data_IF_312039816697
#
_entry.id   IF_312039816697
#
_cell.length_a   1.000
_cell.length_b   1.000
_cell.length_c   1.000
_cell.angle_alpha   90.00
_cell.angle_beta   90.00
_cell.angle_gamma   90.00
#
_symmetry.space_group_name_H-M   'P 1'
#
loop_
_entity.id
_entity.type
_entity.pdbx_description
1 polymer ?
#
# COMPACT_ATOMS: atom_id res chain seq x y z
N UNK A 1 20.70 0.61 5.15
CA UNK A 1 19.72 2.13 4.58
C UNK A 1 20.06 3.25 5.21
N UNK A 2 20.42 4.12 3.90
CA UNK A 2 21.51 5.13 3.90
C UNK A 2 20.30 6.34 4.51
N UNK A 3 20.68 7.04 6.00
CA UNK A 3 19.96 7.69 6.34
C UNK A 3 20.35 9.39 5.74
N UNK A 4 18.94 9.89 5.27
CA UNK A 4 18.67 10.67 4.47
C UNK A 4 19.04 12.09 5.57
N UNK A 5 20.36 12.73 4.75
CA UNK A 5 20.05 14.16 6.22
C UNK A 5 19.47 14.84 5.09
N UNK A 6 19.35 16.12 6.49
CA UNK A 6 18.76 17.24 6.16
C UNK A 6 19.24 18.23 5.10
N UNK A 7 20.27 17.91 5.25
CA UNK A 7 20.93 18.43 3.97
C UNK A 7 20.89 18.50 2.51
N UNK A 8 20.40 17.04 2.40
CA UNK A 8 20.70 16.26 1.35
C UNK A 8 18.83 16.61 0.91
N UNK A 9 18.24 16.70 1.52
CA UNK A 9 16.52 16.80 1.07
C UNK A 9 16.62 18.88 1.25
N UNK A 10 17.05 19.11 1.91
CA UNK A 10 17.23 20.86 1.52
C UNK A 10 17.79 21.42 0.04
N UNK A 11 19.20 20.58 -0.23
CA UNK A 11 19.50 20.52 -1.47
C UNK A 11 18.65 20.03 -2.49
N UNK A 12 18.24 18.84 -2.33
CA UNK A 12 17.37 18.51 -3.41
C UNK A 12 15.87 19.48 -3.69
N UNK A 13 15.51 20.15 -2.57
CA UNK A 13 14.54 21.05 -2.60
C UNK A 13 14.77 21.83 -3.35
N UNK A 14 15.94 22.71 -3.67
CA UNK A 14 16.60 23.63 -3.97
C UNK A 14 16.25 23.33 -5.35
N UNK A 15 17.89 22.28 -5.66
CA UNK A 15 18.10 22.12 -7.09
C UNK A 15 17.07 21.35 -8.19
N UNK A 16 16.40 20.39 -7.53
CA UNK A 16 15.53 19.74 -8.50
C UNK A 16 13.93 19.93 -8.49
N UNK A 17 12.98 20.84 -7.68
CA UNK A 17 11.83 21.43 -7.73
C UNK A 17 11.72 23.23 -7.83
N UNK A 18 13.02 23.60 -6.59
CA UNK A 18 12.83 25.23 -6.93
C UNK A 18 13.67 25.56 -8.08
N UNK A 19 14.46 25.12 -8.48
CA UNK A 19 14.87 25.64 -9.27
C UNK A 19 14.81 25.30 -10.99
N UNK A 20 13.67 24.26 -10.79
CA UNK A 20 13.53 23.87 -12.42
C UNK A 20 11.91 23.61 -12.27
N UNK A 21 10.80 23.92 -11.03
CA UNK A 21 9.91 24.09 -11.40
C UNK A 21 9.30 25.45 -10.56
N UNK A 22 9.80 26.24 -10.00
CA UNK A 22 9.47 27.14 -8.91
C UNK A 22 9.22 27.16 -7.90
N UNK A 23 9.23 27.58 -6.66
CA UNK A 23 9.14 27.61 -5.67
C UNK A 23 7.33 27.35 -4.89
N UNK A 24 7.15 25.82 -4.96
CA UNK A 24 5.74 25.63 -4.67
C UNK A 24 4.97 26.57 -3.51
N UNK A 25 4.00 26.06 -3.06
CA UNK A 25 2.95 27.14 -2.01
C UNK A 25 3.16 26.22 -1.41
N UNK A 26 2.76 24.98 -1.12
CA UNK A 26 2.45 23.92 -0.10
C UNK A 26 3.43 22.63 -0.13
N UNK A 27 3.76 22.32 0.35
CA UNK A 27 4.87 21.04 0.47
C UNK A 27 4.30 20.13 1.69
N UNK A 28 4.23 18.68 1.25
CA UNK A 28 3.49 18.12 2.55
C UNK A 28 4.52 17.07 2.74
N UNK A 29 4.59 16.58 3.40
CA UNK A 29 5.80 15.51 4.14
C UNK A 29 5.48 14.52 5.29
N UNK A 30 5.87 13.87 5.51
CA UNK A 30 5.17 12.85 7.01
C UNK A 30 6.63 13.71 8.28
N UNK A 31 6.09 13.28 9.43
CA UNK A 31 6.87 13.44 10.46
C UNK A 31 8.31 12.95 10.52
N UNK A 32 8.92 12.49 9.64
CA UNK A 32 10.27 12.49 9.14
C UNK A 32 11.23 12.93 10.00
N UNK A 33 12.21 12.53 10.86
CA UNK A 33 13.14 13.80 11.44
C UNK A 33 14.18 14.63 10.61
N UNK A 34 14.32 13.80 9.14
CA UNK A 34 14.95 14.87 8.35
C UNK A 34 14.24 15.74 8.05
N UNK A 35 12.67 15.75 7.35
CA UNK A 35 11.78 16.84 7.35
C UNK A 35 11.24 17.83 7.98
N UNK A 36 11.66 17.79 9.18
CA UNK A 36 11.02 18.68 10.32
C UNK A 36 12.22 19.36 11.32
N UNK A 37 13.36 19.25 10.43
CA UNK A 37 14.70 19.79 10.94
C UNK A 37 14.40 21.65 10.96
N UNK A 38 15.56 22.46 11.41
CA UNK A 38 15.85 23.39 11.61
C UNK A 38 15.74 24.57 10.02
N UNK A 39 16.74 23.45 9.74
CA UNK A 39 17.59 23.87 8.13
C UNK A 39 15.87 24.21 6.96
N UNK A 40 15.39 22.73 7.26
CA UNK A 40 14.13 22.66 6.09
C UNK A 40 13.01 23.87 6.61
N UNK A 41 12.59 23.58 7.83
CA UNK A 41 11.45 24.88 8.07
C UNK A 41 12.43 26.32 7.53
N UNK A 42 13.82 26.73 7.87
CA UNK A 42 14.17 28.04 6.90
C UNK A 42 14.54 27.66 5.67
N UNK A 43 14.76 26.76 4.96
CA UNK A 43 14.48 26.92 3.26
C UNK A 43 13.26 27.51 3.10
N UNK A 44 11.88 26.64 3.61
CA UNK A 44 10.53 26.60 3.00
C UNK A 44 10.50 28.07 4.06
N UNK A 45 10.63 28.84 4.60
CA UNK A 45 10.46 30.10 5.10
C UNK A 45 11.19 31.12 3.90
N UNK A 46 12.03 30.78 3.67
CA UNK A 46 13.44 31.46 3.17
C UNK A 46 12.71 32.15 1.75
N UNK A 47 11.67 30.96 1.02
CA UNK A 47 11.28 30.90 -0.44
C UNK A 47 9.53 30.86 -0.09
N UNK A 48 8.46 31.49 0.70
CA UNK A 48 7.57 31.53 0.78
C UNK A 48 6.55 30.23 0.64
N UNK A 49 7.58 28.91 1.02
CA UNK A 49 6.63 27.62 1.12
C UNK A 49 6.09 27.16 2.19
N UNK A 50 4.82 26.76 2.40
CA UNK A 50 4.20 26.53 3.57
C UNK A 50 4.52 24.76 3.80
N UNK A 51 5.05 24.68 4.76
CA UNK A 51 5.33 23.12 4.92
C UNK A 51 4.29 22.40 6.00
N UNK A 52 3.61 21.62 5.20
CA UNK A 52 2.98 20.69 6.47
C UNK A 52 3.71 19.21 6.65
N UNK A 53 2.98 19.05 7.88
CA UNK A 53 3.35 17.34 8.09
C UNK A 53 1.86 16.74 8.21
N UNK A 54 2.16 15.69 7.62
CA UNK A 54 1.16 14.76 7.73
C UNK A 54 0.87 14.16 9.56
N UNK A 55 -0.16 14.08 9.54
CA UNK A 55 -0.54 13.40 11.33
C UNK A 55 -0.10 12.03 10.55
N UNK A 56 -0.23 10.82 11.97
CA UNK A 56 0.31 9.60 11.60
C UNK A 56 -0.74 8.98 10.47
N UNK A 57 -1.58 9.31 10.46
CA UNK A 57 -3.12 9.06 9.75
C UNK A 57 -3.48 10.48 8.75
N UNK A 58 -2.84 10.53 7.28
CA UNK A 58 -3.26 10.94 6.56
C UNK A 58 -3.00 9.70 5.00
N UNK A 59 -4.40 9.04 5.07
CA UNK A 59 -4.01 7.81 4.10
C UNK A 59 -4.06 8.75 2.40
N UNK A 60 -4.78 9.60 2.26
CA UNK A 60 -4.93 10.43 1.22
C UNK A 60 -3.73 10.58 0.58
N UNK A 61 -2.69 11.56 1.35
CA UNK A 61 -1.38 11.77 0.54
C UNK A 61 -0.64 10.68 0.57
N UNK A 62 -0.27 10.09 1.71
CA UNK A 62 0.60 8.74 1.81
C UNK A 62 0.19 7.98 0.48
N UNK A 63 -1.39 7.12 0.31
CA UNK A 63 -1.20 6.93 -0.31
C UNK A 63 -1.34 7.18 -2.24
N UNK A 64 -1.41 7.86 -2.32
CA UNK A 64 -0.34 8.50 -4.17
C UNK A 64 0.47 8.62 -3.90
N UNK A 65 1.83 8.62 -2.78
CA UNK A 65 3.10 8.50 -2.61
C UNK A 65 3.40 7.05 -2.94
N UNK A 66 2.69 5.99 -1.77
CA UNK A 66 2.99 4.80 -1.92
C UNK A 66 2.60 3.81 -3.40
N UNK A 67 1.62 4.46 -3.75
CA UNK A 67 1.03 4.22 -5.37
C UNK A 67 2.27 4.57 -6.39
N UNK A 68 2.59 5.44 -6.06
CA UNK A 68 3.33 5.86 -7.17
C UNK A 68 5.08 5.00 -6.94
N UNK A 69 5.21 4.90 -5.70
CA UNK A 69 6.77 4.08 -5.24
C UNK A 69 6.26 2.43 -5.65
N UNK A 70 5.08 1.91 -5.36
CA UNK A 70 5.44 0.82 -6.00
C UNK A 70 5.06 0.79 -7.71
N UNK A 71 4.89 1.77 -8.53
CA UNK A 71 4.72 1.35 -9.37
C UNK A 71 6.09 1.52 -10.18
N UNK A 72 6.49 2.63 -9.48
CA UNK A 72 8.16 2.63 -9.64
C UNK A 72 8.88 1.30 -9.78
N UNK A 73 9.04 1.01 -8.08
CA UNK A 73 9.90 -0.36 -7.94
C UNK A 73 8.92 -1.09 -8.91
N UNK A 74 7.83 -1.61 -9.68
CA UNK A 74 7.79 -2.38 -10.01
C UNK A 74 8.05 -2.34 -11.90
N UNK A 75 8.34 -1.06 -12.15
CA UNK A 75 9.19 -0.93 -13.65
C UNK A 75 10.63 -1.45 -13.56
N UNK A 76 11.37 -0.68 -12.10
CA UNK A 76 12.69 -0.64 -11.55
C UNK A 76 13.24 -1.96 -11.55
N UNK A 77 12.18 -2.74 -10.93
CA UNK A 77 12.44 -4.57 -11.09
C UNK A 77 12.37 -5.07 -12.42
N UNK A 78 11.75 -5.17 -13.49
CA UNK A 78 12.02 -5.40 -14.81
C UNK A 78 13.05 -5.09 -15.21
N UNK A 79 13.71 -4.16 -14.84
CA UNK A 79 15.08 -3.48 -15.60
C UNK A 79 16.13 -3.96 -14.88
N UNK A 80 16.30 -4.06 -14.03
CA UNK A 80 17.79 -4.54 -13.46
C UNK A 80 18.01 -5.84 -13.80
N UNK A 81 19.31 -5.43 -12.96
CA UNK A 81 20.14 -7.22 -13.69
C UNK A 81 19.59 -8.04 -12.44
N UNK A 82 20.19 -9.24 -12.99
CA UNK A 82 20.10 -10.61 -11.64
C UNK A 82 20.17 -10.42 -10.05
N UNK A 83 21.44 -9.42 -10.10
CA UNK A 83 21.57 -8.71 -8.59
C UNK A 83 21.15 -7.30 -8.46
N UNK A 84 20.95 -6.29 -8.91
CA UNK A 84 19.73 -5.52 -9.02
C UNK A 84 20.58 -4.03 -8.26
N UNK A 85 21.92 -4.48 -8.72
CA UNK A 85 23.09 -3.06 -8.15
C UNK A 85 23.04 -1.90 -9.01
N UNK A 86 22.16 -1.51 -10.28
CA UNK A 86 22.44 -0.56 -11.05
C UNK A 86 21.06 0.27 -10.99
N UNK A 87 20.36 -0.35 -10.57
CA UNK A 87 19.05 0.46 -10.13
C UNK A 87 18.45 1.64 -10.51
N UNK A 88 19.68 2.45 -10.07
CA UNK A 88 19.77 3.80 -9.99
C UNK A 88 19.60 4.70 -11.12
N UNK A 89 20.74 3.92 -11.95
CA UNK A 89 21.31 4.10 -12.98
C UNK A 89 19.95 4.44 -14.11
N UNK A 90 19.10 3.51 -14.11
CA UNK A 90 17.41 3.43 -15.13
C UNK A 90 16.69 4.26 -14.07
N UNK A 91 16.80 5.00 -13.26
CA UNK A 91 15.77 5.68 -12.40
C UNK A 91 15.68 6.54 -13.23
N UNK A 92 16.89 7.85 -14.10
CA UNK A 92 16.13 8.99 -14.80
C UNK A 92 15.06 8.10 -15.93
N UNK A 93 15.63 7.22 -16.77
CA UNK A 93 14.68 6.45 -17.74
C UNK A 93 13.56 6.42 -17.03
N UNK A 94 13.40 5.67 -15.84
CA UNK A 94 11.87 5.13 -15.37
C UNK A 94 11.06 6.30 -14.88
N UNK A 95 11.59 7.14 -14.44
CA UNK A 95 11.03 8.44 -14.38
C UNK A 95 10.11 9.15 -15.24
N UNK A 96 11.39 9.48 -16.77
CA UNK A 96 10.63 9.96 -18.08
C UNK A 96 9.59 9.09 -18.52
N UNK A 97 9.51 7.71 -18.45
CA UNK A 97 8.40 6.95 -18.73
C UNK A 97 7.46 7.12 -18.07
N UNK A 98 7.18 6.99 -16.33
CA UNK A 98 6.59 7.70 -16.01
C UNK A 98 5.74 9.07 -16.24
N UNK A 99 6.20 10.14 -16.33
CA UNK A 99 6.01 11.19 -16.01
C UNK A 99 5.09 11.41 -17.94
N UNK A 100 5.45 10.94 -18.79
CA UNK A 100 5.14 10.63 -20.27
C UNK A 100 4.04 10.12 -20.48
N UNK A 101 3.98 9.21 -19.60
CA UNK A 101 2.79 8.26 -19.58
C UNK A 101 1.20 8.41 -19.00
N UNK A 102 0.24 8.35 -19.93
CA UNK A 102 -1.39 9.27 -19.79
C UNK A 102 -1.46 8.24 -18.30
N UNK A 103 -1.86 8.90 -17.24
CA UNK A 103 -2.55 8.25 -16.52
C UNK A 103 -3.93 7.78 -16.47
N UNK A 104 -4.61 6.20 -15.69
CA UNK A 104 -5.91 6.11 -15.90
C UNK A 104 -7.02 7.36 -15.55
N UNK A 105 -6.44 8.00 -14.32
CA UNK A 105 -7.25 8.72 -13.36
C UNK A 105 -7.61 10.20 -14.46
N UNK A 106 -6.40 10.53 -14.47
CA UNK A 106 -6.40 12.20 -15.25
C UNK A 106 -6.55 12.37 -16.96
N UNK A 107 -6.49 10.76 -17.40
CA UNK A 107 -6.27 10.60 -18.60
C UNK A 107 -4.76 11.45 -19.69
N UNK A 108 -4.24 12.27 -18.66
CA UNK A 108 -3.14 13.11 -19.20
C UNK A 108 -2.01 12.44 -18.93
N UNK A 109 -1.14 12.87 -19.46
CA UNK A 109 0.38 12.39 -18.95
C UNK A 109 0.71 13.69 -17.63
N UNK A 110 1.90 13.35 -16.56
CA UNK A 110 2.19 14.22 -15.46
C UNK A 110 3.10 15.04 -16.44
N UNK A 111 3.80 15.00 -17.32
CA UNK A 111 4.70 15.94 -18.08
C UNK A 111 4.01 16.61 -19.33
N UNK A 112 2.87 16.45 -19.35
CA UNK A 112 1.59 17.45 -20.27
C UNK A 112 1.02 18.31 -18.98
N UNK A 113 0.36 17.88 -18.07
CA UNK A 113 -0.18 18.93 -16.60
C UNK A 113 0.61 19.59 -16.21
N UNK A 114 2.47 19.03 -16.41
CA UNK A 114 3.05 20.42 -15.78
C UNK A 114 3.76 21.24 -16.89
N UNK A 115 4.03 20.84 -18.20
CA UNK A 115 4.52 21.74 -18.86
C UNK A 115 3.87 22.39 -20.20
N UNK A 116 2.57 21.42 -20.18
CA UNK A 116 1.34 21.89 -21.27
C UNK A 116 1.58 21.51 -22.79
N UNK A 117 2.55 20.56 -22.80
CA UNK A 117 2.83 20.14 -24.38
C UNK A 117 3.58 18.47 -23.83
N UNK A 118 3.51 17.46 -24.46
CA UNK A 118 3.77 16.20 -24.84
C UNK A 118 5.17 16.02 -24.58
N UNK A 119 6.63 15.32 -23.85
CA UNK A 119 7.84 15.09 -24.80
C UNK A 119 7.67 14.21 -25.65
N UNK A 120 8.96 14.88 -26.34
CA UNK A 120 9.39 13.98 -27.78
C UNK A 120 10.20 13.15 -27.08
N UNK A 121 10.14 11.93 -28.23
CA UNK A 121 10.94 10.78 -27.94
C UNK A 121 11.47 10.34 -29.60
N UNK A 122 12.72 9.97 -29.69
CA UNK A 122 13.09 8.76 -30.60
C UNK A 122 12.49 8.58 -31.64
N UNK A 123 11.48 8.15 -31.27
CA UNK A 123 10.38 7.31 -31.57
C UNK A 123 9.01 7.71 -32.25
N UNK A 124 8.47 9.73 -32.02
CA UNK A 124 7.68 9.98 -32.75
C UNK A 124 8.28 10.47 -34.35
N UNK A 125 7.89 9.07 -34.91
CA UNK A 125 8.18 9.58 -36.43
C UNK A 125 7.62 10.32 -37.26
N UNK A 126 6.57 11.01 -36.58
CA UNK A 126 5.62 12.42 -37.24
C UNK A 126 6.38 13.59 -37.23
N UNK A 127 7.68 13.68 -36.44
CA UNK A 127 8.34 15.06 -36.22
C UNK A 127 8.91 15.51 -37.41
N UNK A 128 8.57 16.84 -38.54
CA UNK A 128 8.74 17.85 -39.31
C UNK A 128 9.15 19.23 -38.52
N UNK A 129 10.66 18.93 -38.15
CA UNK A 129 11.20 20.44 -37.97
C UNK A 129 11.48 21.41 -38.76
N UNK A 130 10.31 22.34 -38.18
CA UNK A 130 9.87 23.47 -38.81
C UNK A 130 10.87 24.31 -38.63
N UNK A 131 11.32 25.27 -39.51
CA UNK A 131 12.21 26.32 -39.87
C UNK A 131 11.66 27.10 -38.88
N UNK A 132 12.27 28.04 -38.56
CA UNK A 132 12.09 28.76 -37.53
C UNK A 132 11.37 30.06 -37.79
N UNK A 133 11.70 30.73 -38.95
CA UNK A 133 11.08 31.58 -39.63
C UNK A 133 9.55 31.12 -40.34
N UNK A 134 9.66 30.20 -40.54
CA UNK A 134 8.51 29.37 -41.26
C UNK A 134 6.80 30.13 -40.92
N UNK A 135 6.07 30.37 -41.71
CA UNK A 135 5.09 30.80 -41.64
C UNK A 135 4.15 29.61 -40.55
N UNK A 136 4.58 28.24 -40.69
CA UNK A 136 3.88 26.88 -40.28
C UNK A 136 4.55 26.95 -38.90
N UNK A 137 5.87 27.01 -38.66
CA UNK A 137 6.50 27.45 -37.56
C UNK A 137 5.69 28.43 -36.52
N UNK A 138 5.76 29.38 -37.08
CA UNK A 138 4.69 30.48 -36.16
C UNK A 138 2.80 30.52 -35.47
N UNK A 139 2.55 29.43 -36.88
CA UNK A 139 1.22 29.06 -36.88
C UNK A 139 0.99 27.72 -35.75
N UNK A 140 2.22 27.01 -35.19
CA UNK A 140 1.91 26.13 -34.50
C UNK A 140 2.80 26.35 -32.94
N UNK A 141 3.55 27.59 -32.96
CA UNK A 141 3.57 28.39 -31.78
C UNK A 141 2.65 29.33 -31.31
N UNK A 142 1.96 29.81 -32.24
CA UNK A 142 0.72 30.54 -31.85
C UNK A 142 -0.06 29.49 -31.70
N UNK A 143 -0.40 28.86 -31.99
CA UNK A 143 -1.81 27.32 -31.69
C UNK A 143 -1.64 26.66 -30.47
N UNK A 144 0.02 26.43 -30.08
CA UNK A 144 0.11 25.96 -28.45
C UNK A 144 0.47 27.03 -27.40
N UNK A 145 0.43 28.20 -27.96
CA UNK A 145 0.51 29.18 -26.63
C UNK A 145 -1.02 29.69 -26.57
N UNK A 146 -1.76 29.66 -27.52
CA UNK A 146 -3.71 29.62 -27.42
C UNK A 146 -3.53 28.68 -26.89
N UNK A 147 -3.46 27.38 -26.87
CA UNK A 147 -4.08 25.56 -26.17
C UNK A 147 -3.66 25.89 -24.86
N UNK A 148 -2.08 26.70 -24.73
CA UNK A 148 -1.74 26.52 -23.20
C UNK A 148 -2.21 27.79 -22.08
N UNK A 149 -3.04 28.82 -22.92
CA UNK A 149 -3.74 29.75 -22.25
C UNK A 149 -5.12 29.80 -21.93
N UNK A 150 -5.67 28.66 -22.62
CA UNK A 150 -6.99 28.80 -23.02
C UNK A 150 -7.54 27.45 -22.72
N UNK A 151 -6.93 26.19 -22.97
CA UNK A 151 -7.36 24.22 -22.51
C UNK A 151 -6.82 23.95 -21.34
N UNK A 152 -5.38 24.58 -21.42
CA UNK A 152 -4.81 24.13 -20.22
C UNK A 152 -5.31 24.25 -18.92
N UNK A 153 -5.39 25.33 -18.73
CA UNK A 153 -6.19 25.17 -17.27
C UNK A 153 -7.16 24.55 -17.07
N UNK A 154 -8.04 24.51 -18.15
CA UNK A 154 -9.17 23.81 -18.04
C UNK A 154 -8.90 21.92 -17.38
N UNK A 155 -8.18 21.83 -18.16
CA UNK A 155 -7.56 20.33 -18.47
C UNK A 155 -6.49 19.69 -17.06
N UNK A 156 -6.45 20.99 -15.96
CA UNK A 156 -5.49 20.84 -14.86
C UNK A 156 -6.87 20.53 -14.20
N UNK A 157 -7.81 21.56 -14.41
CA UNK A 157 -8.92 21.32 -13.18
C UNK A 157 -10.01 20.34 -13.67
N UNK A 158 -10.00 19.62 -15.01
CA UNK A 158 -10.75 18.55 -15.31
C UNK A 158 -9.75 17.31 -14.20
N UNK A 159 -8.51 17.06 -14.60
CA UNK A 159 -7.49 16.08 -13.62
C UNK A 159 -7.91 16.06 -12.42
N UNK A 160 -7.60 17.84 -11.62
CA UNK A 160 -7.45 17.31 -10.27
C UNK A 160 -8.97 17.10 -9.54
N UNK A 161 -9.99 17.55 -10.58
CA UNK A 161 -11.73 17.07 -10.16
C UNK A 161 -11.81 15.65 -10.32
N UNK A 162 -10.79 14.65 -11.19
CA UNK A 162 -10.77 13.57 -12.00
C UNK A 162 -9.90 12.58 -10.51
N UNK A 163 -8.61 13.21 -9.91
CA UNK A 163 -7.94 12.96 -8.91
C UNK A 163 -8.71 13.02 -7.44
N UNK A 164 -9.49 13.76 -7.39
CA UNK A 164 -10.38 14.09 -5.64
C UNK A 164 -11.39 12.99 -5.68
N UNK A 165 -12.15 12.48 -6.75
CA UNK A 165 -13.22 11.86 -7.03
C UNK A 165 -12.82 10.17 -7.15
N UNK A 166 -11.09 10.37 -7.78
CA UNK A 166 -10.77 8.95 -7.45
C UNK A 166 -10.75 8.63 -5.96
N UNK A 167 -9.75 9.56 -5.32
CA UNK A 167 -9.73 9.55 -4.03
C UNK A 167 -10.60 9.06 -2.85
N UNK A 168 -11.64 9.57 -3.38
CA UNK A 168 -13.02 9.75 -2.40
C UNK A 168 -13.93 8.35 -2.31
N UNK A 169 -13.58 7.75 -4.21
CA UNK A 169 -14.74 6.65 -4.35
C UNK A 169 -13.43 5.74 -3.52
N UNK A 170 -11.89 5.76 -3.68
CA UNK A 170 -11.09 4.41 -2.89
C UNK A 170 -11.08 4.78 -1.80
N UNK A 171 -11.31 5.69 -0.99
CA UNK A 171 -11.84 6.01 0.72
C UNK A 171 -12.43 5.28 0.97
N UNK A 172 -13.94 5.10 0.08
CA UNK A 172 -15.20 4.97 0.62
C UNK A 172 -15.06 3.34 0.41
N UNK A 173 -14.56 3.18 -0.70
CA UNK A 173 -14.09 1.57 -0.60
C UNK A 173 -13.30 0.84 0.58
N UNK A 174 -12.28 1.64 0.74
CA UNK A 174 -11.43 0.81 1.86
C UNK A 174 -12.61 1.15 3.22
N UNK A 175 -13.32 2.04 3.50
CA UNK A 175 -14.09 2.26 4.66
C UNK A 175 -15.34 1.30 4.44
N UNK A 176 -15.58 1.30 3.44
CA UNK A 176 -16.54 -0.07 3.04
C UNK A 176 -16.17 -1.09 3.23
N UNK A 177 -14.94 -1.54 2.85
CA UNK A 177 -14.19 -2.70 3.15
C UNK A 177 -13.79 -2.70 4.50
N UNK A 178 -13.16 -1.92 5.30
CA UNK A 178 -13.82 -2.02 6.92
C UNK A 178 -15.11 -2.34 7.71
N UNK A 179 -15.96 -1.37 7.25
CA UNK A 179 -16.89 -1.65 7.65
C UNK A 179 -17.70 -3.70 7.60
N UNK A 180 -17.31 -3.65 6.23
CA UNK A 180 -17.94 -5.02 5.99
C UNK A 180 -17.05 -6.22 6.78
N UNK A 181 -15.23 -5.84 7.02
CA UNK A 181 -14.93 -6.65 7.96
C UNK A 181 -15.40 -6.98 9.34
N UNK A 182 -15.85 -5.68 9.57
CA UNK A 182 -16.23 -5.39 11.21
C UNK A 182 -18.05 -5.63 10.87
N UNK A 183 -18.69 -6.38 9.48
CA UNK A 183 -19.95 -7.05 9.86
C UNK A 183 -19.18 -8.23 9.69
N UNK A 184 -18.30 -8.86 9.32
CA UNK A 184 -17.96 -10.25 9.47
C UNK A 184 -17.04 -9.96 11.12
N UNK A 185 -17.71 -9.23 11.88
CA UNK A 185 -17.70 -10.15 13.45
C UNK A 185 -18.05 -11.42 13.34
N UNK A 186 -17.40 -12.44 13.04
CA UNK A 186 -17.09 -13.81 12.63
C UNK A 186 -18.37 -14.19 14.01
N UNK A 187 -19.43 -14.90 13.67
CA UNK A 187 -20.45 -15.40 14.41
C UNK A 187 -19.59 -15.56 15.83
N UNK A 188 -20.49 -14.93 16.99
CA UNK A 188 -19.43 -14.40 18.06
C UNK A 188 -19.02 -16.46 18.82
N UNK A 189 -17.97 -16.75 18.72
CA UNK A 189 -17.59 -17.73 19.28
C UNK A 189 -18.29 -18.14 20.86
N UNK A 190 -18.98 -19.52 20.80
CA UNK A 190 -19.01 -19.91 22.28
C UNK A 190 -17.82 -20.88 22.85
N UNK A 191 -18.09 -20.65 23.72
CA UNK A 191 -17.37 -21.45 25.13
C UNK A 191 -17.69 -23.26 24.53
N UNK A 192 -16.31 -23.78 24.20
CA UNK A 192 -16.03 -25.36 23.44
C UNK A 192 -15.73 -25.40 21.95
N UNK A 193 -16.07 -24.29 21.40
CA UNK A 193 -15.90 -23.90 19.94
C UNK A 193 -14.58 -24.03 19.26
N UNK A 194 -14.32 -24.96 18.22
CA UNK A 194 -12.75 -25.47 18.00
C UNK A 194 -12.66 -23.93 16.62
N UNK A 195 -11.26 -23.59 16.95
CA UNK A 195 -11.10 -22.50 16.57
C UNK A 195 -9.15 -22.87 15.88
N UNK A 196 -8.69 -21.99 14.53
CA UNK A 196 -7.57 -22.12 14.15
C UNK A 196 -7.23 -20.52 14.48
N UNK A 197 -5.70 -20.44 14.65
CA UNK A 197 -5.20 -19.08 14.98
C UNK A 197 -4.74 -18.64 14.09
N UNK A 198 -4.43 -17.12 13.62
CA UNK A 198 -3.66 -16.52 12.76
C UNK A 198 -1.95 -16.22 12.99
N UNK A 199 -1.40 -16.42 12.49
CA UNK A 199 -0.15 -16.28 12.92
C UNK A 199 0.20 -14.76 12.23
N UNK A 200 0.09 -13.57 12.66
CA UNK A 200 0.79 -12.04 12.08
C UNK A 200 1.38 -11.90 11.73
N UNK A 201 2.61 -12.21 12.80
CA UNK A 201 4.52 -12.26 12.17
C UNK A 201 4.76 -12.99 10.88
N UNK A 202 4.08 -13.76 10.26
CA UNK A 202 4.38 -14.40 8.91
C UNK A 202 3.82 -13.36 7.67
N UNK A 203 2.89 -12.55 8.41
CA UNK A 203 2.57 -11.47 7.20
C UNK A 203 3.84 -10.19 6.86
N UNK A 204 4.15 -10.10 7.95
CA UNK A 204 5.80 -9.02 7.64
C UNK A 204 6.63 -9.67 6.89
N UNK A 205 7.30 -10.43 6.33
CA UNK A 205 8.12 -11.31 6.12
C UNK A 205 7.91 -12.04 4.70
N UNK A 206 8.71 -11.96 3.65
CA UNK A 206 8.71 -12.55 2.26
C UNK A 206 8.34 -13.94 2.31
N UNK A 207 9.36 -14.77 3.28
CA UNK A 207 9.53 -16.43 3.09
C UNK A 207 8.05 -16.51 3.42
N UNK A 208 7.49 -15.59 4.83
CA UNK A 208 6.38 -16.00 5.81
C UNK A 208 5.13 -16.03 4.80
N UNK A 209 5.16 -15.46 3.30
CA UNK A 209 3.96 -15.77 2.03
C UNK A 209 3.97 -16.88 2.00
N UNK A 210 4.94 -17.89 1.74
CA UNK A 210 5.25 -19.81 1.66
C UNK A 210 4.81 -20.32 2.60
N UNK A 211 4.65 -19.76 3.74
CA UNK A 211 4.08 -20.88 4.97
C UNK A 211 2.58 -20.29 5.24
N UNK A 212 2.01 -21.80 6.02
CA UNK A 212 0.72 -21.68 6.16
C UNK A 212 0.32 -20.90 7.24
N UNK A 213 -0.64 -19.34 7.36
CA UNK A 213 -0.54 -18.53 8.32
C UNK A 213 -1.96 -18.76 9.16
N UNK A 214 -2.47 -20.22 9.36
CA UNK A 214 -3.19 -20.35 10.90
C UNK A 214 -2.48 -22.12 11.40
N UNK A 215 -2.94 -21.74 12.51
CA UNK A 215 -2.16 -22.72 13.65
C UNK A 215 -3.30 -23.28 14.65
N UNK A 216 -3.08 -23.93 14.78
CA UNK A 216 -4.36 -25.03 15.52
C UNK A 216 -4.76 -26.30 15.10
N UNK A 217 -5.79 -27.15 15.78
CA UNK A 217 -6.35 -27.09 16.41
C UNK A 217 -6.38 -26.06 17.90
N UNK A 218 -7.38 -25.46 18.29
CA UNK A 218 -7.67 -24.40 19.49
C UNK A 218 -8.95 -24.72 20.41
N UNK A 219 -9.36 -24.85 21.06
CA UNK A 219 -11.12 -24.96 21.60
C UNK A 219 -10.65 -23.33 22.68
N UNK A 220 -11.93 -22.42 22.42
CA UNK A 220 -12.72 -21.30 23.35
C UNK A 220 -12.65 -22.04 24.26
N UNK A 221 -11.98 -21.84 25.47
CA UNK A 221 -11.84 -22.08 26.85
C UNK A 221 -12.95 -20.69 27.80
N UNK A 222 -12.83 -19.81 27.27
CA UNK A 222 -13.41 -18.34 27.82
C UNK A 222 -13.78 -17.32 26.95
N UNK A 223 -14.47 -16.44 27.15
CA UNK A 223 -15.74 -15.21 26.36
C UNK A 223 -15.54 -14.66 27.07
N UNK A 224 -14.09 -13.63 26.73
CA UNK A 224 -14.22 -11.97 27.32
C UNK A 224 -15.56 -10.96 26.73
N UNK A 225 -15.21 -10.01 26.83
CA UNK A 225 -15.62 -8.84 26.68
C UNK A 225 -15.04 -8.19 25.46
N UNK A 226 -15.94 -7.57 24.57
CA UNK A 226 -15.13 -6.29 23.43
C UNK A 226 -14.25 -7.63 22.31
N UNK A 227 -15.23 -9.06 22.30
CA UNK A 227 -14.58 -9.39 20.96
C UNK A 227 -13.50 -10.48 21.62
N UNK A 228 -12.92 -10.34 22.79
CA UNK A 228 -11.56 -11.17 22.87
C UNK A 228 -12.01 -12.68 23.42
N UNK A 229 -11.47 -13.37 23.00
CA UNK A 229 -11.10 -15.28 23.74
C UNK A 229 -9.82 -15.58 24.42
N UNK A 230 -10.10 -16.42 25.51
CA UNK A 230 -9.19 -17.36 25.97
C UNK A 230 -9.19 -18.50 25.07
N UNK A 231 -8.33 -18.62 24.63
CA UNK A 231 -8.00 -20.01 24.18
C UNK A 231 -6.84 -21.24 24.55
N UNK A 232 -7.12 -22.22 24.80
CA UNK A 232 -6.55 -23.68 25.05
C UNK A 232 -6.06 -24.80 23.76
N UNK A 233 -4.85 -24.89 23.12
CA UNK A 233 -4.21 -25.97 22.75
C UNK A 233 -5.59 -27.51 23.16
N UNK A 234 -5.75 -28.12 21.57
CA UNK A 234 -6.48 -29.84 22.16
C UNK A 234 -5.81 -30.56 22.26
N UNK A 235 -4.22 -30.32 22.61
CA UNK A 235 -3.25 -30.88 22.52
C UNK A 235 -2.97 -31.39 24.10
N UNK A 236 -2.72 -32.33 24.65
CA UNK A 236 -2.92 -32.81 25.93
C UNK A 236 -1.51 -32.19 26.36
N UNK A 237 -0.30 -31.76 26.06
CA UNK A 237 0.81 -31.27 26.24
C UNK A 237 1.00 -30.05 26.74
N UNK A 238 -0.18 -29.16 25.74
CA UNK A 238 -0.11 -27.61 25.84
C UNK A 238 -0.84 -27.01 27.00
N UNK A 239 -0.86 -26.73 28.12
CA UNK A 239 -1.50 -26.33 28.55
C UNK A 239 -1.81 -24.71 28.89
N UNK A 240 -0.91 -23.72 27.46
CA UNK A 240 -1.09 -22.53 27.90
C UNK A 240 -2.10 -21.78 27.61
N UNK A 241 -3.03 -21.06 28.53
CA UNK A 241 -4.33 -20.52 27.95
C UNK A 241 -3.39 -19.36 27.14
N UNK A 242 -4.11 -18.90 25.95
CA UNK A 242 -3.70 -17.59 25.09
C UNK A 242 -4.89 -16.49 25.23
N UNK A 243 -4.44 -15.27 25.41
CA UNK A 243 -5.98 -14.38 25.15
C UNK A 243 -5.23 -13.82 23.99
N UNK A 244 -6.69 -13.67 23.12
CA UNK A 244 -6.55 -13.44 21.62
C UNK A 244 -7.86 -12.87 20.95
N UNK A 245 -7.91 -11.84 20.10
CA UNK A 245 -8.99 -10.98 19.59
C UNK A 245 -9.67 -11.74 18.33
N UNK A 246 -11.13 -11.91 18.43
CA UNK A 246 -11.88 -13.15 17.47
C UNK A 246 -11.43 -13.07 16.34
N UNK A 247 -11.12 -11.63 15.28
CA UNK A 247 -10.85 -11.10 14.23
C UNK A 247 -9.58 -12.47 14.26
N UNK A 248 -8.87 -12.63 15.22
CA UNK A 248 -7.55 -13.89 14.63
C UNK A 248 -8.11 -15.18 14.52
N UNK A 249 -9.34 -15.31 14.81
CA UNK A 249 -9.94 -17.32 15.19
C UNK A 249 -10.60 -16.95 13.92
N UNK A 250 -10.72 -18.63 13.19
CA UNK A 250 -11.64 -18.85 12.46
C UNK A 250 -12.16 -20.12 12.80
N UNK A 251 -13.45 -20.39 12.93
CA UNK A 251 -13.79 -21.99 12.60
C UNK A 251 -13.28 -23.04 12.50
N UNK A 252 -12.89 -23.92 13.00
CA UNK A 252 -12.09 -25.02 12.57
C UNK A 252 -13.11 -26.10 11.98
N UNK A 253 -13.35 -26.89 10.92
CA UNK A 253 -14.32 -27.80 10.81
C UNK A 253 -12.97 -29.12 10.72
N UNK A 254 -13.40 -30.26 11.69
CA UNK A 254 -13.07 -31.52 11.63
C UNK A 254 -13.19 -32.24 10.26
N UNK A 255 -11.89 -32.52 9.59
CA UNK A 255 -12.06 -33.28 8.65
C UNK A 255 -12.88 -34.65 8.79
N UNK A 256 -13.95 -34.90 8.01
CA UNK A 256 -15.08 -36.77 8.40
C UNK A 256 -14.45 -37.25 7.11
N UNK A 257 -12.63 -37.44 8.10
CA UNK A 257 -12.34 -39.03 7.14
C UNK A 257 -12.57 -40.18 7.78
N UNK A 258 -13.16 -41.37 6.94
CA UNK A 258 -14.10 -42.04 7.45
C UNK A 258 -12.59 -42.90 8.02
N UNK A 259 -11.36 -42.61 7.48
CA UNK A 259 -10.37 -43.57 8.94
C UNK A 259 -10.08 -43.32 10.29
N UNK A 260 -11.28 -42.56 10.97
CA UNK A 260 -11.22 -42.56 12.28
C UNK A 260 -12.31 -43.42 13.15
N UNK A 261 -13.16 -43.87 12.66
CA UNK A 261 -14.60 -44.78 12.69
C UNK A 261 -13.77 -46.21 13.98
N UNK A 262 -13.03 -46.65 13.21
CA UNK A 262 -12.14 -48.02 13.92
C UNK A 262 -11.56 -47.24 14.81
N UNK A 263 -10.75 -46.67 14.94
CA UNK A 263 -9.77 -46.28 16.51
C UNK A 263 -10.89 -45.75 17.33
N UNK A 264 -11.93 -44.91 17.21
CA UNK A 264 -12.49 -44.57 18.12
C UNK A 264 -13.68 -45.83 19.20
N UNK A 265 -13.79 -47.08 18.17
CA UNK A 265 -13.99 -48.45 18.87
C UNK A 265 -13.48 -49.12 19.54
N UNK A 266 -11.82 -49.41 19.06
CA UNK A 266 -11.29 -49.92 20.00
C UNK A 266 -10.69 -48.78 21.32
N UNK A 267 -11.00 -47.84 21.58
CA UNK A 267 -10.72 -46.88 22.92
C UNK A 267 -12.15 -47.06 23.48
N UNK A 268 -13.26 -47.01 23.02
CA UNK A 268 -14.50 -47.11 23.86
C UNK A 268 -14.63 -48.50 24.69
N UNK A 269 -14.03 -50.17 24.20
CA UNK A 269 -13.85 -51.42 24.18
C UNK A 269 -13.06 -51.77 25.35
N UNK A 270 -11.65 -50.92 24.99
CA UNK A 270 -10.64 -50.70 26.79
C UNK A 270 -11.29 -49.95 27.60
N UNK A 271 -11.97 -48.85 27.73
CA UNK A 271 -12.15 -48.29 28.62
C UNK A 271 -13.54 -49.43 29.21
N UNK A 272 -14.71 -49.71 28.61
CA UNK A 272 -15.65 -50.09 29.44
C UNK A 272 -15.37 -51.82 30.04
N UNK A 273 -14.39 -51.92 29.55
CA UNK A 273 -13.89 -53.73 30.45
C UNK A 273 -13.02 -53.18 31.70
N UNK A 274 -11.85 -52.02 31.74
CA UNK A 274 -11.65 -52.00 32.95
C UNK A 274 -12.43 -50.83 33.80
N UNK A 275 -13.52 -50.89 33.29
CA UNK A 275 -14.51 -50.26 34.46
C UNK A 275 -15.48 -50.78 35.03
N UNK A 276 -15.62 -52.31 34.75
CA UNK A 276 -16.59 -53.40 35.47
C UNK A 276 -15.81 -54.58 36.46
N UNK A 277 -14.11 -54.03 36.13
CA UNK A 277 -13.50 -54.85 36.82
C UNK A 277 -13.40 -54.21 38.50
N UNK A 278 -13.79 -52.85 38.40
CA UNK A 278 -13.69 -52.12 39.37
C UNK A 278 -14.93 -52.22 40.39
N UNK A 279 -15.90 -52.86 40.28
CA UNK A 279 -17.32 -52.43 40.90
C UNK A 279 -18.22 -53.72 40.70
N UNK A 280 -17.42 -55.33 40.62
CA UNK A 280 -17.83 -56.66 40.83
C UNK A 280 -16.51 -57.30 42.04
#
# INVERSE_FOLDING_TARGET
MRFQTASEIALFLYEEIICRHGCPTIIVSDNGKPFISDLIRQVCRNYSIIHKTTTPYNPQSNGLIERFNKTLGQILQRRSDEEKKDWDQYLPATLFAYRSMKQATTKQSPFYLTYGYEPKTPFDMNHLIHERNSPKFEAILFHRTAHQLHSLNRIREQAAKAIKTTQNAQKKAIENKILDQRKELKPPFKLGDIVLLYKDYLSTSWSGKLQDKWEGPYIIHQVLGKGTYHIKNTEVQDTRIRRVHGNRLKPYSIPNTQWRTEHQRIVSSVLDDETKELFD
#
